data_IF_826428544030
#
_entry.id   IF_826428544030
#
_cell.length_a   1.000
_cell.length_b   1.000
_cell.length_c   1.000
_cell.angle_alpha   90.00
_cell.angle_beta   90.00
_cell.angle_gamma   90.00
#
_symmetry.space_group_name_H-M   'P 1'
#
loop_
_entity.id
_entity.type
_entity.pdbx_description
1 polymer ?
#
# COMPACT_ATOMS: atom_id res chain seq x y z
N UNK A 1 68.21 -13.03 -28.79
CA UNK A 1 66.93 -13.69 -28.33
C UNK A 1 65.82 -13.00 -29.56
N UNK A 2 65.19 -13.86 -30.46
CA UNK A 2 64.00 -13.66 -30.55
C UNK A 2 62.70 -13.65 -30.44
N UNK A 3 61.77 -13.15 -31.04
CA UNK A 3 60.80 -13.00 -30.33
C UNK A 3 59.58 -14.05 -31.02
N UNK A 4 58.74 -14.72 -30.07
CA UNK A 4 57.86 -16.20 -30.46
C UNK A 4 57.16 -14.96 -30.58
N UNK A 5 56.06 -15.78 -32.30
CA UNK A 5 55.30 -15.16 -32.85
C UNK A 5 53.35 -16.01 -32.39
N UNK A 6 53.57 -16.84 -31.56
CA UNK A 6 52.31 -17.82 -31.64
C UNK A 6 51.13 -17.45 -30.30
N UNK A 7 51.34 -15.96 -29.59
CA UNK A 7 50.55 -16.31 -28.70
C UNK A 7 48.70 -15.84 -29.60
N UNK A 8 48.74 -16.72 -29.75
CA UNK A 8 47.01 -16.58 -30.44
C UNK A 8 46.10 -16.65 -29.36
N UNK A 9 45.84 -15.93 -28.29
CA UNK A 9 45.24 -16.15 -27.39
C UNK A 9 43.81 -15.94 -28.21
N UNK A 10 42.76 -16.59 -27.09
CA UNK A 10 41.38 -17.02 -28.24
C UNK A 10 40.83 -15.63 -28.46
N UNK A 11 40.42 -15.61 -29.81
CA UNK A 11 39.44 -14.03 -31.02
C UNK A 11 38.41 -13.91 -30.35
N UNK A 12 38.86 -12.50 -29.54
CA UNK A 12 37.39 -11.82 -28.58
C UNK A 12 36.21 -12.37 -29.35
N UNK A 13 35.25 -13.67 -28.37
CA UNK A 13 34.16 -13.52 -28.68
C UNK A 13 33.65 -12.63 -29.26
N UNK A 14 33.14 -12.06 -30.55
CA UNK A 14 32.14 -11.56 -31.00
C UNK A 14 31.09 -11.38 -30.37
N UNK A 15 30.63 -10.97 -29.06
CA UNK A 15 29.49 -10.89 -28.04
C UNK A 15 28.57 -10.11 -29.33
N UNK A 16 27.32 -10.85 -29.72
CA UNK A 16 26.56 -10.05 -31.26
C UNK A 16 26.19 -8.82 -30.22
N UNK A 17 26.79 -7.32 -31.07
CA UNK A 17 26.65 -6.64 -30.66
C UNK A 17 25.54 -6.08 -30.33
N UNK A 18 24.42 -6.21 -29.18
CA UNK A 18 23.03 -5.79 -29.19
C UNK A 18 22.49 -4.99 -29.83
N UNK A 19 22.09 -5.14 -31.06
CA UNK A 19 21.68 -4.15 -31.84
C UNK A 19 20.49 -3.08 -30.91
N UNK A 20 20.37 -1.79 -31.25
CA UNK A 20 19.39 -1.06 -30.65
C UNK A 20 18.22 -1.50 -30.50
N UNK A 21 17.58 -2.57 -31.77
CA UNK A 21 16.11 -2.95 -31.71
C UNK A 21 16.32 -4.08 -31.07
N UNK A 22 17.18 -5.24 -31.16
CA UNK A 22 17.39 -6.34 -29.99
C UNK A 22 17.11 -5.99 -28.77
N UNK A 23 17.61 -4.47 -28.22
CA UNK A 23 17.33 -4.09 -26.77
C UNK A 23 16.24 -3.61 -26.37
N UNK A 24 15.79 -2.89 -27.38
CA UNK A 24 14.24 -2.76 -27.06
C UNK A 24 13.55 -3.51 -27.53
N UNK A 25 13.57 -4.68 -27.97
CA UNK A 25 12.60 -5.73 -27.97
C UNK A 25 12.64 -6.47 -26.24
N UNK A 26 13.71 -6.74 -25.98
CA UNK A 26 14.16 -7.23 -24.56
C UNK A 26 13.51 -6.43 -23.74
N UNK A 27 13.71 -5.02 -23.63
CA UNK A 27 13.39 -4.15 -22.44
C UNK A 27 11.77 -3.62 -22.41
N UNK A 28 11.30 -4.28 -24.26
CA UNK A 28 9.39 -4.40 -24.12
C UNK A 28 9.18 -5.96 -23.32
N UNK A 29 9.95 -6.99 -23.36
CA UNK A 29 9.40 -8.08 -23.11
C UNK A 29 9.90 -8.23 -21.63
N UNK A 30 10.64 -7.47 -20.92
CA UNK A 30 10.77 -7.56 -19.31
C UNK A 30 9.56 -6.50 -18.46
N UNK A 31 9.48 -5.38 -19.60
CA UNK A 31 8.39 -4.27 -18.68
C UNK A 31 7.09 -4.91 -19.16
N UNK A 32 6.55 -5.88 -19.96
CA UNK A 32 5.01 -6.71 -20.33
C UNK A 32 5.29 -8.04 -19.41
N UNK A 33 6.16 -8.42 -19.04
CA UNK A 33 6.77 -9.57 -17.85
C UNK A 33 6.28 -8.74 -16.59
N UNK A 34 6.91 -7.73 -16.02
CA UNK A 34 6.65 -6.69 -15.41
C UNK A 34 5.17 -5.99 -14.73
N UNK A 35 4.87 -5.79 -15.92
CA UNK A 35 2.99 -5.24 -15.66
C UNK A 35 2.38 -6.44 -15.62
N UNK A 36 2.75 -7.94 -15.93
CA UNK A 36 1.92 -9.01 -15.44
C UNK A 36 2.22 -9.51 -14.54
N UNK A 37 3.22 -9.72 -13.58
CA UNK A 37 3.34 -9.43 -12.16
C UNK A 37 3.03 -9.03 -11.47
N UNK A 38 3.01 -7.41 -11.81
CA UNK A 38 2.54 -6.16 -10.58
C UNK A 38 0.88 -6.51 -10.62
N UNK A 39 0.22 -6.91 -11.60
CA UNK A 39 -1.49 -7.61 -11.89
C UNK A 39 -1.96 -8.94 -10.53
N UNK A 40 -0.33 -9.38 -10.77
CA UNK A 40 -0.79 -10.47 -10.15
C UNK A 40 -0.55 -10.48 -8.58
N UNK A 41 0.58 -9.61 -7.87
CA UNK A 41 1.14 -9.42 -6.91
C UNK A 41 0.28 -8.80 -6.57
N UNK A 42 -1.53 -8.29 -6.87
CA UNK A 42 -2.30 -8.18 -5.41
C UNK A 42 -2.51 -6.79 -5.28
N UNK A 43 -3.44 -6.21 -4.83
CA UNK A 43 -3.79 -5.03 -4.38
C UNK A 43 -2.85 -4.35 -3.30
N UNK A 44 -1.76 -3.77 -3.55
CA UNK A 44 -1.13 -2.60 -2.96
C UNK A 44 -1.09 -2.51 -1.85
N UNK A 45 -2.47 -2.65 -0.89
CA UNK A 45 -2.36 -2.71 0.48
C UNK A 45 -3.84 -4.01 0.56
N UNK A 46 -3.83 -4.84 1.66
CA UNK A 46 -4.81 -5.71 1.83
C UNK A 46 -5.83 -4.82 2.73
N UNK A 47 -7.59 -5.41 1.86
CA UNK A 47 -8.36 -4.16 2.97
C UNK A 47 -8.86 -4.37 4.45
N UNK A 48 -8.33 -5.59 4.79
CA UNK A 48 -8.57 -6.36 5.95
C UNK A 48 -7.45 -5.20 7.10
N UNK A 49 -6.77 -4.67 6.27
CA UNK A 49 -5.49 -3.65 7.07
C UNK A 49 -5.71 -2.48 7.67
N UNK A 50 -6.72 -1.93 6.21
CA UNK A 50 -7.54 -1.19 6.49
C UNK A 50 -8.27 -0.49 7.24
N UNK A 51 -9.33 -2.03 7.09
CA UNK A 51 -10.38 -1.90 8.11
C UNK A 51 -10.31 -1.89 9.73
N UNK A 52 -8.80 -2.79 9.63
CA UNK A 52 -8.60 -3.25 11.26
C UNK A 52 -8.18 -1.93 11.96
N UNK A 53 -7.28 -0.57 10.90
CA UNK A 53 -6.82 0.05 11.58
C UNK A 53 -7.89 1.18 11.85
N UNK A 54 -9.11 1.63 11.00
CA UNK A 54 -10.37 2.03 11.14
C UNK A 54 -11.31 1.27 12.10
N UNK A 55 -10.85 0.15 12.96
CA UNK A 55 -11.74 -0.35 14.18
C UNK A 55 -11.02 -0.08 15.13
N UNK A 56 -9.64 -0.45 14.63
CA UNK A 56 -8.80 0.22 15.67
C UNK A 56 -9.46 2.33 16.32
N UNK A 57 -9.04 2.63 15.63
CA UNK A 57 -9.07 4.01 15.47
C UNK A 57 -10.99 4.35 15.88
N UNK A 58 -11.86 3.31 15.83
CA UNK A 58 -12.99 3.28 16.43
C UNK A 58 -13.36 3.00 18.02
N UNK A 59 -12.52 2.13 18.31
CA UNK A 59 -12.38 1.59 19.78
C UNK A 59 -11.40 2.23 20.75
N UNK A 60 -10.37 2.83 20.34
CA UNK A 60 -10.15 4.47 20.48
C UNK A 60 -11.12 5.36 20.78
N UNK A 61 -11.70 5.82 20.05
CA UNK A 61 -13.07 6.65 20.10
C UNK A 61 -14.20 6.69 21.37
N UNK A 62 -14.26 5.27 21.42
CA UNK A 62 -15.32 4.13 22.25
C UNK A 62 -14.77 4.75 23.32
N UNK A 63 -13.49 3.92 23.09
CA UNK A 63 -12.89 3.91 25.18
C UNK A 63 -12.14 5.49 26.09
N UNK A 64 -12.16 6.74 24.91
CA UNK A 64 -12.00 7.46 25.69
C UNK A 64 -13.18 8.80 25.47
N UNK A 65 -14.78 8.06 25.74
CA UNK A 65 -15.89 8.36 25.73
C UNK A 65 -15.85 9.64 27.20
N UNK A 66 -16.22 10.48 27.84
CA UNK A 66 -16.37 11.26 28.86
C UNK A 66 -17.55 10.25 30.06
N UNK A 67 -17.18 9.43 30.92
CA UNK A 67 -18.23 8.55 31.78
C UNK A 67 -17.19 7.19 31.74
N UNK A 68 -16.16 6.84 30.93
CA UNK A 68 -15.55 5.54 30.97
C UNK A 68 -14.31 5.49 31.91
N UNK A 69 -14.89 4.36 33.07
CA UNK A 69 -13.88 4.54 34.01
C UNK A 69 -12.45 3.96 33.06
N UNK A 70 -11.71 5.01 34.45
CA UNK A 70 -9.99 4.91 33.79
C UNK A 70 -9.55 3.59 33.55
N UNK A 71 -9.85 2.49 34.84
CA UNK A 71 -9.53 1.20 34.75
C UNK A 71 -9.88 0.47 32.88
N UNK A 72 -10.68 0.60 32.80
CA UNK A 72 -10.76 -0.52 31.59
C UNK A 72 -10.92 0.35 29.91
N UNK A 73 -11.13 1.74 30.66
CA UNK A 73 -10.30 2.37 29.27
C UNK A 73 -8.67 2.26 28.69
N UNK A 74 -7.76 2.60 30.07
CA UNK A 74 -6.54 2.46 30.16
C UNK A 74 -5.90 0.73 29.39
N UNK A 75 -6.98 -0.63 30.27
CA UNK A 75 -6.60 -1.56 29.57
C UNK A 75 -6.85 -1.96 28.25
N UNK A 76 -8.24 -1.48 27.62
CA UNK A 76 -8.69 -1.55 26.50
C UNK A 76 -7.86 -1.20 25.38
N UNK A 77 -7.30 0.27 25.71
CA UNK A 77 -6.36 1.15 24.92
C UNK A 77 -5.01 0.15 25.06
N UNK A 78 -4.44 -0.34 25.53
CA UNK A 78 -3.61 -1.51 25.81
C UNK A 78 -3.83 -2.06 24.87
N UNK A 79 -4.86 -3.52 25.12
CA UNK A 79 -5.45 -4.16 24.38
C UNK A 79 -5.42 -4.22 22.44
N UNK A 80 -5.88 -2.70 22.03
CA UNK A 80 -6.03 -2.08 21.17
C UNK A 80 -4.82 -2.21 20.27
N UNK A 81 -3.63 -1.42 21.02
CA UNK A 81 -2.37 -1.23 20.79
C UNK A 81 -1.73 -2.50 20.80
N UNK A 82 -2.01 -3.24 21.21
CA UNK A 82 -0.85 -5.17 20.98
C UNK A 82 -2.05 -5.21 19.46
N UNK A 83 -3.80 -5.24 19.49
CA UNK A 83 -3.97 -5.71 18.06
C UNK A 83 -3.60 -4.82 16.77
N UNK A 84 -3.35 -3.79 17.15
CA UNK A 84 -3.18 -2.92 15.91
C UNK A 84 -1.38 -3.39 16.03
N UNK A 85 -0.78 -3.38 16.86
CA UNK A 85 1.05 -4.23 16.15
C UNK A 85 1.07 -5.17 15.97
N UNK A 86 0.15 -6.63 16.39
CA UNK A 86 -0.28 -7.57 15.57
C UNK A 86 -0.63 -7.71 14.40
N UNK A 87 -1.50 -6.82 14.00
CA UNK A 87 -1.92 -6.29 12.38
C UNK A 87 -1.41 -5.53 11.62
N UNK A 88 -0.09 -5.13 12.08
CA UNK A 88 1.33 -4.10 11.29
C UNK A 88 1.89 -5.25 11.70
N UNK A 89 2.39 -6.15 11.94
CA UNK A 89 3.16 -7.26 11.91
C UNK A 89 2.99 -8.33 10.99
N UNK A 90 1.60 -8.43 11.23
CA UNK A 90 0.54 -9.42 9.98
C UNK A 90 1.26 -8.82 8.90
N UNK A 91 0.87 -7.76 8.29
CA UNK A 91 1.02 -7.46 7.03
C UNK A 91 2.58 -7.00 7.08
N UNK A 92 3.42 -6.97 8.00
CA UNK A 92 4.79 -7.17 7.19
C UNK A 92 5.37 -7.70 6.99
N UNK A 93 4.77 -9.27 7.45
CA UNK A 93 5.08 -10.53 7.52
C UNK A 93 4.59 -11.26 5.93
N UNK A 94 3.20 -10.51 5.53
CA UNK A 94 2.50 -10.95 4.34
C UNK A 94 3.42 -9.92 2.74
N UNK A 95 3.48 -8.56 3.46
CA UNK A 95 4.35 -7.99 2.63
C UNK A 95 5.50 -8.43 1.82
N UNK A 96 6.50 -9.36 3.45
CA UNK A 96 7.62 -9.93 2.87
C UNK A 96 7.65 -10.92 1.91
N UNK A 97 6.67 -11.77 2.05
CA UNK A 97 6.37 -13.14 1.10
C UNK A 97 5.56 -12.47 -0.09
N UNK A 98 5.44 -10.84 -0.22
CA UNK A 98 5.21 -10.52 -1.65
C UNK A 98 6.69 -10.10 -2.52
N UNK A 99 6.66 -10.32 -3.83
CA UNK A 99 7.33 -9.57 -4.70
C UNK A 99 6.89 -7.94 -4.63
N UNK A 100 7.69 -7.14 -3.74
CA UNK A 100 7.48 -5.57 -4.17
C UNK A 100 8.17 -5.07 -5.33
N UNK A 101 6.92 -4.42 -5.67
CA UNK A 101 7.24 -3.36 -7.39
C UNK A 101 8.21 -2.61 -6.49
N UNK A 102 9.35 -2.32 -7.34
CA UNK A 102 9.99 -1.84 -6.84
C UNK A 102 9.49 -0.30 -6.49
N UNK A 103 10.56 0.83 -6.03
CA UNK A 103 9.72 1.81 -5.45
C UNK A 103 10.12 3.09 -6.28
N UNK A 104 10.29 2.84 -7.26
CA UNK A 104 10.39 4.02 -8.81
C UNK A 104 8.58 3.79 -9.15
N UNK A 105 8.04 2.29 -9.17
CA UNK A 105 6.15 2.61 -9.17
C UNK A 105 5.49 2.99 -8.77
N UNK A 106 5.92 3.72 -7.41
CA UNK A 106 5.31 4.18 -6.36
C UNK A 106 5.48 6.16 -6.61
N UNK A 107 4.49 6.61 -8.03
CA UNK A 107 4.58 7.98 -8.31
C UNK A 107 3.72 8.75 -7.12
N UNK A 108 4.72 10.17 -6.83
CA UNK A 108 3.52 11.02 -6.29
C UNK A 108 2.25 11.51 -6.09
N UNK A 109 1.69 11.45 -7.61
CA UNK A 109 0.52 11.68 -7.64
C UNK A 109 -0.23 10.36 -7.14
N UNK A 110 0.18 8.98 -7.35
CA UNK A 110 -0.66 7.77 -6.51
C UNK A 110 -0.54 8.02 -4.92
N UNK A 111 0.73 8.91 -4.55
CA UNK A 111 0.48 8.58 -2.88
C UNK A 111 -0.55 9.83 -2.51
N UNK A 112 -0.45 10.86 -3.53
CA UNK A 112 -1.47 12.28 -3.26
C UNK A 112 -2.84 11.71 -2.87
N UNK A 113 -3.13 10.69 -4.32
CA UNK A 113 -4.63 9.93 -4.53
C UNK A 113 -4.54 9.14 -2.99
N UNK A 114 -4.01 8.71 -2.96
CA UNK A 114 -4.53 7.98 -1.38
C UNK A 114 -4.76 8.76 -0.26
N UNK A 115 -3.49 9.43 0.23
CA UNK A 115 -3.40 10.73 1.00
C UNK A 115 -4.99 11.20 0.84
N UNK A 116 -5.52 12.14 -0.20
CA UNK A 116 -6.42 12.40 -0.48
C UNK A 116 -7.98 11.56 -0.10
N UNK A 117 -7.70 10.11 -0.38
CA UNK A 117 -9.19 9.71 -0.53
C UNK A 117 -8.56 8.99 1.69
N UNK A 118 -7.91 8.93 1.94
CA UNK A 118 -7.73 9.24 3.12
C UNK A 118 -8.12 10.08 4.23
N UNK A 119 -7.72 11.36 3.92
CA UNK A 119 -8.21 12.51 4.44
C UNK A 119 -9.67 13.15 3.83
N UNK A 120 -10.28 12.60 2.72
CA UNK A 120 -11.65 12.52 2.52
C UNK A 120 -12.42 11.47 3.54
N UNK A 121 -12.04 10.57 3.75
CA UNK A 121 -12.12 9.66 4.68
C UNK A 121 -12.44 10.37 6.30
N UNK A 122 -11.13 10.85 6.70
CA UNK A 122 -11.23 11.60 8.21
C UNK A 122 -12.04 13.15 8.27
N UNK A 123 -12.37 13.55 6.66
CA UNK A 123 -12.81 15.01 7.22
C UNK A 123 -14.40 14.72 7.35
N UNK A 124 -14.73 13.33 6.55
CA UNK A 124 -15.85 13.26 6.42
C UNK A 124 -16.75 12.37 7.76
N UNK A 125 -15.35 11.98 8.32
CA UNK A 125 -15.95 11.50 9.75
C UNK A 125 -15.59 12.66 10.66
N UNK A 126 -15.18 13.45 10.69
CA UNK A 126 -15.31 14.79 11.58
C UNK A 126 -16.06 15.22 11.36
N UNK A 127 -16.57 15.62 10.07
CA UNK A 127 -18.04 16.45 9.98
C UNK A 127 -19.17 15.56 10.22
N UNK A 128 -19.14 14.49 10.83
CA UNK A 128 -20.57 13.46 10.76
C UNK A 128 -20.25 13.68 12.31
N UNK A 129 -19.18 13.45 13.00
CA UNK A 129 -18.95 13.54 14.17
C UNK A 129 -19.66 14.83 15.13
N UNK A 130 -19.11 15.86 14.31
CA UNK A 130 -19.58 17.15 14.75
C UNK A 130 -21.41 17.51 14.63
N UNK A 131 -21.90 16.41 13.11
CA UNK A 131 -22.97 16.83 13.36
C UNK A 131 -23.87 15.90 14.31
N UNK A 132 -23.56 14.95 14.63
CA UNK A 132 -23.58 13.84 15.34
C UNK A 132 -23.97 14.44 17.04
N UNK A 133 -22.88 15.10 17.52
CA UNK A 133 -23.00 16.11 18.30
C UNK A 133 -23.85 16.99 18.67
N UNK A 134 -23.85 18.08 17.46
CA UNK A 134 -24.76 18.97 17.58
C UNK A 134 -26.39 18.37 17.84
N UNK A 135 -26.32 17.42 17.34
CA UNK A 135 -27.71 16.48 17.25
C UNK A 135 -28.06 15.64 18.89
N UNK A 136 -27.38 15.57 19.71
CA UNK A 136 -27.15 15.56 21.12
C UNK A 136 -27.06 14.03 21.01
N UNK A 137 -26.30 13.44 20.27
CA UNK A 137 -26.18 11.91 20.13
C UNK A 137 -25.27 11.51 20.66
N UNK A 138 -25.49 10.47 21.45
CA UNK A 138 -24.57 9.90 22.91
C UNK A 138 -23.54 9.27 21.86
N UNK A 139 -22.11 8.98 22.04
CA UNK A 139 -21.09 7.98 21.55
C UNK A 139 -20.93 8.94 19.79
N UNK A 140 -21.55 10.10 19.27
CA UNK A 140 -21.29 10.83 18.40
C UNK A 140 -20.31 10.29 17.51
N UNK A 141 -18.59 10.17 18.47
CA UNK A 141 -17.36 9.99 17.70
C UNK A 141 -17.11 8.47 17.40
N UNK A 142 -17.50 7.89 18.33
CA UNK A 142 -17.66 6.62 18.26
C UNK A 142 -18.74 5.63 16.43
N UNK A 143 -19.63 6.48 16.84
CA UNK A 143 -20.43 6.30 15.31
C UNK A 143 -19.73 6.79 14.24
N UNK A 144 -19.45 8.25 14.43
CA UNK A 144 -18.63 8.27 13.39
C UNK A 144 -17.56 7.64 13.03
N UNK A 145 -16.73 7.21 13.54
CA UNK A 145 -15.64 6.03 14.16
C UNK A 145 -16.13 4.85 13.41
N UNK A 146 -17.11 4.32 13.71
CA UNK A 146 -17.90 3.38 12.78
C UNK A 146 -18.15 3.75 11.23
N UNK A 147 -18.38 4.52 10.79
CA UNK A 147 -18.98 5.22 9.56
C UNK A 147 -17.91 5.20 8.83
N UNK A 148 -16.68 5.61 9.45
CA UNK A 148 -15.45 5.42 8.43
C UNK A 148 -14.91 3.90 8.11
N UNK A 149 -14.92 3.71 9.70
CA UNK A 149 -14.57 2.14 9.19
C UNK A 149 -15.08 1.37 8.05
N UNK A 150 -16.44 1.29 8.40
CA UNK A 150 -17.58 0.91 7.09
C UNK A 150 -17.33 1.97 5.25
N UNK A 151 -17.03 2.48 5.67
CA UNK A 151 -16.07 3.29 4.31
C UNK A 151 -15.13 2.94 4.35
N UNK A 152 -14.06 3.07 4.71
CA UNK A 152 -12.14 2.29 4.36
C UNK A 152 -12.54 0.47 4.18
N UNK A 153 -13.44 0.05 4.43
CA UNK A 153 -13.75 -1.60 4.00
C UNK A 153 -14.38 -1.75 2.74
N UNK A 154 -15.34 -0.66 2.50
CA UNK A 154 -16.12 -0.78 1.16
C UNK A 154 -15.27 -0.05 -0.06
N UNK A 155 -14.89 0.75 0.52
CA UNK A 155 -13.64 1.55 -0.79
C UNK A 155 -12.58 1.58 -0.97
N UNK A 156 -12.07 0.12 0.45
CA UNK A 156 -10.23 0.30 0.43
C UNK A 156 -10.16 -0.60 -0.51
N UNK A 157 -10.76 -1.93 -0.75
CA UNK A 157 -10.44 -3.15 -2.29
C UNK A 157 -11.27 -2.41 -3.36
N UNK A 158 -11.21 -1.47 -3.73
CA UNK A 158 -11.58 -0.52 -4.84
C UNK A 158 -10.60 0.26 -5.23
N UNK A 159 -9.86 1.19 -4.39
CA UNK A 159 -8.35 1.99 -3.97
C UNK A 159 -7.56 0.99 -4.36
N UNK A 160 -7.11 0.01 -3.76
CA UNK A 160 -6.32 -0.97 -4.02
C UNK A 160 -6.56 -1.31 -5.46
N UNK A 161 -7.13 -1.74 -6.11
CA UNK A 161 -7.14 -2.36 -7.49
C UNK A 161 -7.02 -1.07 -8.23
N UNK A 162 -7.27 0.09 -7.94
CA UNK A 162 -6.80 1.18 -9.09
C UNK A 162 -5.70 1.59 -8.85
N UNK A 163 -5.10 1.57 -7.65
CA UNK A 163 -3.84 2.05 -7.86
C UNK A 163 -3.01 0.79 -8.66
N UNK A 164 -3.45 -0.65 -7.83
CA UNK A 164 -2.77 -1.23 -8.74
C UNK A 164 -2.59 -1.56 -10.05
N UNK A 165 -3.76 -0.83 -10.89
CA UNK A 165 -4.05 -0.91 -12.33
C UNK A 165 -3.28 0.62 -12.85
N UNK A 166 -3.16 1.76 -12.40
CA UNK A 166 -2.21 2.49 -12.54
C UNK A 166 -0.92 2.06 -12.60
N UNK A 167 -0.50 1.47 -11.44
CA UNK A 167 0.98 1.18 -11.35
C UNK A 167 1.30 0.62 -12.87
N UNK A 168 0.60 -0.76 -12.86
CA UNK A 168 0.88 -1.36 -14.07
C UNK A 168 0.62 -0.62 -15.59
N UNK A 169 0.17 0.26 -15.87
CA UNK A 169 0.03 0.96 -17.11
C UNK A 169 0.74 1.87 -17.08
N UNK A 170 1.63 2.44 -16.14
CA UNK A 170 2.53 3.13 -16.05
C UNK A 170 4.54 2.27 -16.70
N UNK A 171 3.82 0.82 -16.26
CA UNK A 171 5.35 0.00 -16.56
C UNK A 171 4.91 -0.51 -18.23
N UNK A 172 3.76 -0.41 -18.60
CA UNK A 172 3.58 -0.77 -19.87
C UNK A 172 3.78 0.41 -20.79
N UNK A 173 3.57 1.88 -20.35
CA UNK A 173 4.08 3.15 -20.97
C UNK A 173 5.74 3.33 -20.58
N UNK A 174 6.63 2.51 -19.75
CA UNK A 174 8.29 2.68 -20.15
C UNK A 174 8.42 4.09 -18.92
N UNK A 175 7.65 4.23 -18.41
CA UNK A 175 7.64 5.52 -17.28
C UNK A 175 8.05 5.21 -15.71
#
# INVERSE_FOLDING_TARGET
MAHDPRDTGPAPLDAPAIGPEDAARVLREIRAGQARVVRHVGPWFPAWYVTGVGLFVTGVQYLTEPGTAMAPAVIGIIMLTLLLAGLVLLLVLVLRRRHRPHRSLVSPGLVAAFVGWVLLAAGGCLVLALRLADAGVPYARAWAGLAMTVFLAATGPWVGRSITRRMAARIEAGR
#
